data_IF_752291423336
#
_entry.id   IF_752291423336
#
_cell.length_a   1.000
_cell.length_b   1.000
_cell.length_c   1.000
_cell.angle_alpha   90.00
_cell.angle_beta   90.00
_cell.angle_gamma   90.00
#
_symmetry.space_group_name_H-M   'P 1'
#
loop_
_entity.id
_entity.type
_entity.pdbx_description
1 polymer ?
#
# COMPACT_ATOMS: atom_id res chain seq x y z
N UNK A 1 -2.73 -3.16 -8.48
CA UNK A 1 -1.70 -3.44 -8.50
C UNK A 1 -1.09 -2.35 -7.12
N UNK A 2 -0.33 -2.86 -6.58
CA UNK A 2 0.16 -2.18 -5.27
C UNK A 2 0.47 -0.13 -5.81
N UNK A 3 -0.49 -0.04 -4.68
CA UNK A 3 -0.13 1.86 -4.59
C UNK A 3 0.66 1.84 -3.61
N UNK A 4 1.22 3.04 -3.88
CA UNK A 4 2.27 3.72 -3.04
C UNK A 4 1.79 5.06 -3.01
N UNK A 5 2.29 5.54 -1.20
CA UNK A 5 2.45 6.91 -0.92
C UNK A 5 3.97 7.48 -0.85
N UNK A 6 3.91 8.62 -1.22
CA UNK A 6 5.55 9.27 -1.08
C UNK A 6 5.43 9.62 0.02
N UNK A 7 6.06 9.00 1.00
CA UNK A 7 6.21 9.99 2.30
C UNK A 7 7.64 10.67 1.95
N UNK A 8 8.82 11.23 1.01
CA UNK A 8 10.06 12.06 1.15
C UNK A 8 9.53 12.75 -0.12
N UNK A 9 9.84 13.94 -0.61
CA UNK A 9 9.72 14.36 -2.04
C UNK A 9 11.09 14.14 -2.31
N UNK A 10 10.74 13.24 -4.03
CA UNK A 10 12.10 12.89 -4.32
C UNK A 10 11.67 13.16 -5.85
N UNK A 11 12.49 13.48 -6.37
CA UNK A 11 13.11 13.07 -8.24
C UNK A 11 13.23 11.70 -8.92
N UNK A 12 12.16 10.94 -9.80
CA UNK A 12 12.45 9.56 -10.27
C UNK A 12 13.73 9.93 -10.75
N UNK A 13 14.73 9.22 -10.60
CA UNK A 13 15.71 9.02 -11.90
C UNK A 13 15.34 8.72 -13.28
N UNK A 14 14.70 7.16 -13.22
CA UNK A 14 14.04 6.61 -14.18
C UNK A 14 13.23 7.23 -15.27
N UNK A 15 12.32 8.20 -14.50
CA UNK A 15 11.29 8.65 -15.26
C UNK A 15 11.82 10.36 -15.62
N UNK A 16 12.31 11.17 -14.64
CA UNK A 16 12.39 12.74 -14.38
C UNK A 16 11.68 12.97 -13.67
N UNK A 17 10.48 12.49 -13.36
CA UNK A 17 9.37 12.98 -12.92
C UNK A 17 9.59 13.60 -10.95
N UNK A 18 9.27 14.62 -10.87
CA UNK A 18 9.35 15.37 -9.62
C UNK A 18 7.95 14.74 -8.58
N UNK A 19 8.26 14.03 -7.35
CA UNK A 19 6.93 13.70 -6.84
C UNK A 19 6.69 14.22 -5.66
N UNK A 20 5.90 14.94 -4.99
CA UNK A 20 5.67 15.74 -3.48
C UNK A 20 4.88 14.55 -2.41
N UNK A 21 5.26 15.43 -1.63
CA UNK A 21 4.93 13.96 -0.28
C UNK A 21 3.29 14.22 -0.39
N UNK A 22 2.55 13.17 -0.52
CA UNK A 22 1.55 12.63 -0.10
C UNK A 22 0.69 12.05 -1.40
N UNK A 23 1.83 12.37 -2.93
CA UNK A 23 1.59 11.51 -3.92
C UNK A 23 1.54 10.15 -4.31
N UNK A 24 0.67 9.76 -4.98
CA UNK A 24 0.45 8.24 -5.19
C UNK A 24 1.75 8.02 -6.17
N UNK A 25 3.10 7.24 -6.12
CA UNK A 25 2.95 6.10 -6.55
C UNK A 25 2.95 4.95 -7.40
N UNK A 26 3.20 4.39 -8.45
CA UNK A 26 3.79 4.87 -9.55
C UNK A 26 3.04 5.51 -11.12
N UNK A 27 4.05 5.87 -11.58
CA UNK A 27 2.69 5.92 -12.95
C UNK A 27 3.77 4.85 -13.92
N UNK A 28 5.53 4.19 -13.94
CA UNK A 28 5.24 3.27 -14.55
C UNK A 28 6.78 2.66 -13.59
N UNK A 29 7.25 2.21 -12.73
CA UNK A 29 8.01 2.15 -11.98
C UNK A 29 8.71 0.22 -12.30
N UNK A 30 9.77 -0.32 -12.39
CA UNK A 30 10.28 -1.65 -11.89
C UNK A 30 9.98 -1.77 -11.13
N UNK A 31 9.92 -3.26 -10.24
CA UNK A 31 9.81 -3.66 -8.79
C UNK A 31 11.25 -3.69 -8.46
N UNK A 32 11.93 -3.01 -8.85
CA UNK A 32 13.63 -2.74 -8.13
C UNK A 32 13.76 -1.44 -7.75
N UNK A 33 13.22 -0.54 -8.55
CA UNK A 33 12.73 0.85 -8.55
C UNK A 33 12.08 0.95 -7.11
N UNK A 34 10.72 0.33 -6.70
CA UNK A 34 9.79 0.43 -5.95
C UNK A 34 10.67 -0.47 -4.53
N UNK A 35 11.56 -1.37 -4.89
CA UNK A 35 12.15 -2.35 -3.46
C UNK A 35 13.40 -1.42 -2.89
N UNK A 36 13.87 -0.46 -4.35
CA UNK A 36 14.88 0.81 -3.65
C UNK A 36 14.17 1.36 -2.65
N UNK A 37 13.48 2.02 -3.37
CA UNK A 37 12.34 3.33 -2.73
C UNK A 37 11.97 2.97 -1.03
N UNK A 38 11.35 2.07 -1.04
CA UNK A 38 10.85 1.64 0.29
C UNK A 38 12.21 1.59 1.04
N UNK A 39 13.20 1.26 0.73
CA UNK A 39 14.59 1.13 1.68
C UNK A 39 14.47 1.99 2.63
N UNK A 40 15.18 1.94 4.09
CA UNK A 40 15.83 3.01 4.76
C UNK A 40 16.27 4.00 4.35
N UNK A 41 17.71 3.41 3.45
CA UNK A 41 19.12 4.05 2.87
C UNK A 41 18.66 4.84 2.03
N UNK A 42 19.13 5.84 2.31
CA UNK A 42 18.93 7.32 0.36
C UNK A 42 19.51 8.27 1.08
N UNK A 43 20.44 8.52 0.40
CA UNK A 43 21.19 9.96 0.20
C UNK A 43 20.20 10.95 0.25
N UNK A 44 20.45 11.93 0.94
CA UNK A 44 19.27 13.16 1.85
C UNK A 44 17.93 12.78 2.15
N UNK A 45 17.61 11.32 2.61
CA UNK A 45 16.24 11.12 3.07
C UNK A 45 16.53 10.29 4.43
N UNK A 46 15.36 10.86 5.49
CA UNK A 46 15.95 9.91 6.56
C UNK A 46 14.35 8.61 6.47
N UNK A 47 15.06 7.43 6.17
CA UNK A 47 14.41 5.98 6.10
C UNK A 47 13.90 5.87 4.76
N UNK A 48 12.17 5.23 4.55
CA UNK A 48 11.95 5.29 3.44
C UNK A 48 11.30 6.68 2.57
N UNK A 49 11.71 6.43 1.39
CA UNK A 49 10.74 7.49 0.28
C UNK A 49 9.55 6.83 0.20
N UNK A 50 8.95 6.01 0.39
CA UNK A 50 7.59 5.79 -0.14
C UNK A 50 7.14 4.44 0.65
N UNK A 51 5.69 4.58 1.04
CA UNK A 51 4.82 3.46 1.69
C UNK A 51 4.33 3.00 1.14
N UNK A 52 4.53 1.33 1.58
CA UNK A 52 3.43 0.47 0.62
C UNK A 52 1.45 0.92 0.79
N UNK A 53 0.53 1.73 0.12
CA UNK A 53 -0.64 1.63 0.54
C UNK A 53 -1.26 0.21 0.28
N UNK A 54 -1.72 -0.18 1.80
CA UNK A 54 -2.42 -1.34 2.12
C UNK A 54 -3.98 -0.66 1.79
N UNK A 55 -4.42 -1.46 0.52
CA UNK A 55 -5.61 -1.14 -0.15
C UNK A 55 -6.67 -2.36 0.87
N UNK A 56 -7.33 -1.70 1.64
CA UNK A 56 -8.29 -2.32 2.31
C UNK A 56 -9.18 -2.88 1.56
N UNK A 57 -9.63 -4.10 1.86
CA UNK A 57 -10.93 -4.81 1.44
C UNK A 57 -11.92 -4.35 0.63
N UNK A 58 -12.62 -4.42 -0.45
CA UNK A 58 -14.24 -3.68 -0.45
C UNK A 58 -14.91 -4.57 -1.18
N UNK A 59 -15.88 -3.74 -1.38
CA UNK A 59 -17.60 -5.06 -2.31
C UNK A 59 -16.46 -5.69 -3.49
N UNK A 60 -15.88 -5.42 -3.78
CA UNK A 60 -15.04 -6.43 -5.12
C UNK A 60 -14.10 -7.28 -4.77
N UNK A 61 -14.02 -7.30 -3.31
CA UNK A 61 -12.62 -8.05 -2.95
C UNK A 61 -13.13 -9.37 -2.76
N UNK A 62 -12.62 -10.63 -2.70
CA UNK A 62 -13.47 -11.72 -3.02
C UNK A 62 -13.36 -12.23 -1.27
N UNK A 63 -14.38 -12.68 -0.73
CA UNK A 63 -14.53 -13.35 0.90
C UNK A 63 -13.43 -13.52 1.61
N UNK A 64 -12.76 -14.78 0.77
CA UNK A 64 -11.51 -15.28 1.38
C UNK A 64 -10.46 -14.20 1.33
N UNK A 65 -9.96 -13.13 0.63
CA UNK A 65 -9.14 -11.97 0.73
C UNK A 65 -9.68 -11.09 1.74
N UNK A 66 -10.95 -11.24 2.19
CA UNK A 66 -11.61 -10.06 3.32
C UNK A 66 -11.25 -10.36 4.37
N UNK A 67 -11.21 -12.39 4.47
CA UNK A 67 -11.03 -12.83 5.51
C UNK A 67 -9.06 -13.18 5.85
N UNK A 68 -8.78 -12.72 5.03
CA UNK A 68 -7.11 -13.11 4.81
C UNK A 68 -6.69 -11.79 5.72
N UNK A 69 -7.31 -10.72 5.44
CA UNK A 69 -6.75 -9.06 5.60
C UNK A 69 -6.92 -9.13 7.29
N UNK A 70 -8.73 -9.76 7.70
CA UNK A 70 -9.11 -9.38 8.60
C UNK A 70 -7.69 -10.58 10.15
N UNK A 71 -7.68 -11.57 9.58
CA UNK A 71 -6.72 -12.48 9.82
C UNK A 71 -5.26 -11.95 9.86
N UNK A 72 -5.27 -11.06 8.84
CA UNK A 72 -3.31 -10.69 9.18
C UNK A 72 -3.57 -9.35 10.31
N UNK A 73 -4.54 -8.48 9.90
CA UNK A 73 -4.98 -7.60 10.70
C UNK A 73 -5.28 -7.82 12.43
N UNK A 74 -5.77 -9.65 12.78
CA UNK A 74 -5.77 -9.71 14.31
C UNK A 74 -7.38 -9.24 14.16
N UNK A 75 -8.49 -8.95 13.08
CA UNK A 75 -9.82 -8.35 13.75
C UNK A 75 -10.57 -9.33 13.68
N UNK A 76 -11.48 -10.11 14.44
CA UNK A 76 -12.02 -11.14 15.09
C UNK A 76 -13.18 -11.06 14.16
N UNK A 77 -13.14 -12.47 13.00
CA UNK A 77 -14.28 -12.41 12.81
C UNK A 77 -15.29 -13.96 12.39
N UNK A 78 -15.17 -14.90 13.48
CA UNK A 78 -16.38 -15.45 13.74
C UNK A 78 -17.37 -15.88 13.68
N UNK A 79 -17.77 -16.33 12.98
CA UNK A 79 -19.30 -16.68 12.80
C UNK A 79 -20.00 -16.04 11.65
N UNK A 80 -19.00 -14.83 10.97
CA UNK A 80 -19.28 -13.93 10.24
C UNK A 80 -19.42 -14.77 8.56
N UNK A 81 -20.24 -14.66 7.90
CA UNK A 81 -20.28 -15.52 6.70
C UNK A 81 -20.72 -14.73 5.55
N UNK A 82 -21.23 -13.41 5.71
CA UNK A 82 -21.73 -12.71 4.96
C UNK A 82 -20.55 -11.27 4.76
N UNK A 83 -20.67 -11.38 3.35
CA UNK A 83 -19.46 -10.49 2.66
C UNK A 83 -18.87 -8.78 3.01
N UNK A 84 -20.92 -8.20 2.99
CA UNK A 84 -21.15 -7.08 3.63
C UNK A 84 -20.50 -6.57 5.08
N UNK A 85 -20.89 -7.64 6.11
CA UNK A 85 -20.63 -7.96 7.48
C UNK A 85 -18.68 -8.17 7.63
N UNK A 86 -18.44 -8.98 7.05
CA UNK A 86 -17.09 -8.41 7.10
C UNK A 86 -16.06 -7.32 6.62
N UNK A 87 -16.79 -6.63 5.45
CA UNK A 87 -16.33 -5.35 5.27
C UNK A 87 -16.62 -4.59 5.92
N UNK A 88 -18.26 -4.54 6.81
CA UNK A 88 -17.84 -3.80 7.76
C UNK A 88 -17.08 -3.60 9.44
N UNK A 89 -16.12 -4.73 9.14
CA UNK A 89 -14.99 -4.59 10.02
C UNK A 89 -14.21 -3.76 9.74
N UNK A 90 -13.70 -3.62 8.79
CA UNK A 90 -12.88 -3.12 8.39
C UNK A 90 -12.47 -1.28 7.93
N UNK A 91 -13.54 -0.83 8.53
CA UNK A 91 -13.66 0.47 8.55
C UNK A 91 -12.72 1.49 8.96
#
# INVERSE_FOLDING_TARGET
MKQYKVEQRFKDNDTGVVYEVGELYPKFPTDERIAELLGDTHPNHEGAILSEIEEKPNKDTKVEDIKKYLDSHGIKHEGITKKDELLALID
#
